data_IF_992317931293
#
_entry.id   IF_992317931293
#
_cell.length_a   1.000
_cell.length_b   1.000
_cell.length_c   1.000
_cell.angle_alpha   90.00
_cell.angle_beta   90.00
_cell.angle_gamma   90.00
#
_symmetry.space_group_name_H-M   'P 1'
#
loop_
_entity.id
_entity.type
_entity.pdbx_description
1 polymer ?
#
# COMPACT_ATOMS: atom_id res chain seq x y z
N UNK A 1 19.05 -1.07 41.00
CA UNK A 1 17.48 -0.69 41.20
C UNK A 1 16.68 -2.18 40.78
N UNK A 2 15.86 -2.56 41.49
CA UNK A 2 15.45 -4.00 41.07
C UNK A 2 14.50 -4.12 40.07
N UNK A 3 15.17 -4.96 38.70
CA UNK A 3 14.31 -5.58 37.80
C UNK A 3 13.49 -5.54 37.94
N UNK A 4 12.39 -4.80 36.90
CA UNK A 4 10.84 -4.98 37.08
C UNK A 4 10.61 -6.08 36.58
N UNK A 5 9.28 -6.92 37.53
CA UNK A 5 8.95 -8.12 36.54
C UNK A 5 8.84 -7.70 35.49
N UNK A 6 8.92 -8.83 34.67
CA UNK A 6 8.42 -9.10 33.42
C UNK A 6 6.61 -8.80 33.37
N UNK A 7 6.06 -9.67 34.14
CA UNK A 7 4.66 -8.92 34.47
C UNK A 7 4.29 -8.24 35.02
N UNK A 8 5.07 -7.19 35.01
CA UNK A 8 3.98 -5.61 35.78
C UNK A 8 4.84 -4.69 34.40
N UNK A 9 5.40 -5.52 33.72
CA UNK A 9 5.53 -4.73 32.14
C UNK A 9 4.74 -5.27 31.41
N UNK A 10 4.25 -6.30 31.33
CA UNK A 10 2.56 -6.56 30.46
C UNK A 10 1.70 -5.91 30.82
N UNK A 11 1.23 -5.78 32.07
CA UNK A 11 0.21 -5.19 32.75
C UNK A 11 0.34 -3.96 32.48
N UNK A 12 1.30 -3.05 32.56
CA UNK A 12 1.41 -1.84 32.14
C UNK A 12 1.26 -1.29 30.59
N UNK A 13 1.98 -2.40 29.78
CA UNK A 13 1.43 -2.13 28.41
C UNK A 13 0.79 -2.47 27.92
N UNK A 14 -0.21 -3.62 28.58
CA UNK A 14 -1.55 -3.79 27.99
C UNK A 14 -2.57 -2.55 28.41
N UNK A 15 -2.66 -2.09 29.42
CA UNK A 15 -3.52 -1.12 30.03
C UNK A 15 -3.36 0.25 29.05
N UNK A 16 -1.85 0.59 29.02
CA UNK A 16 -1.43 1.91 28.04
C UNK A 16 -2.24 1.53 26.40
N UNK A 17 -1.94 0.60 25.78
CA UNK A 17 -2.47 0.09 24.47
C UNK A 17 -3.71 -0.68 24.33
N UNK A 18 -4.44 -1.21 25.34
CA UNK A 18 -5.64 -1.64 24.92
C UNK A 18 -5.72 -3.20 24.12
N UNK A 19 -4.20 -3.48 24.39
CA UNK A 19 -4.26 -5.22 23.99
C UNK A 19 -4.25 -6.19 25.61
N UNK A 20 -5.49 -6.91 25.15
CA UNK A 20 -5.18 -8.12 26.51
C UNK A 20 -4.22 -8.45 26.86
N UNK A 21 -3.85 -8.76 28.24
CA UNK A 21 -2.22 -9.93 29.22
C UNK A 21 -2.59 -10.60 28.05
N UNK A 22 -3.39 -11.76 28.40
CA UNK A 22 -3.43 -13.00 27.26
C UNK A 22 -2.91 -13.28 25.99
N UNK A 23 -3.08 -11.82 25.58
CA UNK A 23 -2.45 -11.82 23.93
C UNK A 23 -1.26 -11.83 23.95
N UNK A 24 -0.63 -10.96 24.55
CA UNK A 24 0.88 -10.30 25.14
C UNK A 24 1.76 -11.88 25.15
N UNK A 25 1.05 -12.30 25.99
CA UNK A 25 1.66 -14.04 26.85
C UNK A 25 1.50 -14.53 25.63
N UNK A 26 0.52 -14.59 25.16
CA UNK A 26 0.25 -15.67 24.05
C UNK A 26 1.16 -15.30 22.91
N UNK A 27 1.62 -14.43 22.71
CA UNK A 27 3.04 -13.91 21.48
C UNK A 27 4.49 -14.15 21.96
N UNK A 28 4.61 -13.79 23.34
CA UNK A 28 5.82 -14.37 24.18
C UNK A 28 6.47 -16.09 24.36
N UNK A 29 5.10 -16.55 24.68
CA UNK A 29 4.91 -17.99 24.67
C UNK A 29 5.05 -18.32 23.84
N UNK A 30 4.30 -18.27 22.22
CA UNK A 30 4.27 -18.83 20.88
C UNK A 30 5.65 -19.43 20.54
N UNK A 31 6.62 -18.92 20.22
CA UNK A 31 7.77 -19.32 20.02
C UNK A 31 8.59 -19.49 19.21
N UNK A 32 8.38 -19.20 18.33
CA UNK A 32 8.54 -18.73 16.62
C UNK A 32 9.29 -17.66 15.97
N UNK A 33 10.09 -17.25 17.20
CA UNK A 33 11.25 -15.45 16.37
C UNK A 33 11.69 -16.29 15.63
N UNK A 34 11.74 -15.19 14.77
CA UNK A 34 12.77 -15.24 13.24
C UNK A 34 14.16 -15.13 14.24
N UNK A 35 14.92 -15.71 13.22
CA UNK A 35 16.52 -15.38 13.39
C UNK A 35 16.96 -13.89 13.57
N UNK A 36 17.45 -13.52 14.59
CA UNK A 36 17.66 -12.16 14.69
C UNK A 36 16.71 -11.15 16.01
N UNK A 37 15.59 -11.42 15.60
CA UNK A 37 14.63 -10.90 16.74
C UNK A 37 14.98 -10.42 18.43
N UNK A 38 14.19 -9.24 18.33
CA UNK A 38 14.51 -8.64 19.38
C UNK A 38 13.59 -8.81 20.46
N UNK A 39 14.19 -9.35 21.89
CA UNK A 39 13.29 -9.48 23.18
C UNK A 39 12.35 -10.30 23.56
N UNK A 40 11.37 -10.43 24.04
CA UNK A 40 10.51 -10.96 24.53
C UNK A 40 9.36 -11.47 23.48
N UNK A 41 9.06 -10.53 22.81
CA UNK A 41 7.95 -10.36 21.73
C UNK A 41 8.61 -10.53 20.40
N UNK A 42 9.86 -10.79 20.12
CA UNK A 42 10.09 -11.41 19.03
C UNK A 42 10.23 -10.10 17.79
N UNK A 43 10.70 -8.90 18.24
CA UNK A 43 10.02 -7.42 17.28
C UNK A 43 11.19 -7.68 16.15
N UNK A 44 11.30 -7.99 14.32
CA UNK A 44 12.29 -8.06 13.91
C UNK A 44 12.90 -6.87 13.83
N UNK A 45 14.18 -6.75 13.31
CA UNK A 45 15.17 -5.60 13.61
C UNK A 45 14.58 -4.45 12.80
N UNK A 46 14.12 -5.01 11.43
CA UNK A 46 14.00 -3.59 10.62
C UNK A 46 12.73 -3.08 11.14
N UNK A 47 11.99 -3.17 12.36
CA UNK A 47 11.41 -2.16 12.82
C UNK A 47 11.93 -0.93 13.40
N UNK A 48 13.13 -0.99 13.79
CA UNK A 48 13.90 -0.46 14.93
C UNK A 48 13.35 1.28 14.69
N UNK A 49 13.93 1.50 13.12
CA UNK A 49 14.11 2.72 12.56
C UNK A 49 12.24 3.21 12.71
N UNK A 50 11.45 2.64 12.33
CA UNK A 50 9.75 2.94 12.60
C UNK A 50 9.80 3.49 13.84
N UNK A 51 10.15 2.61 15.14
CA UNK A 51 9.51 2.66 16.18
C UNK A 51 10.29 4.09 16.77
N UNK A 52 11.82 4.55 16.53
CA UNK A 52 12.21 5.21 16.93
C UNK A 52 11.10 6.72 16.21
N UNK A 53 10.62 6.67 15.37
CA UNK A 53 9.99 7.89 15.06
C UNK A 53 8.56 8.06 15.73
N UNK A 54 8.47 6.84 16.59
CA UNK A 54 7.28 7.36 17.20
C UNK A 54 7.62 6.54 19.07
N UNK A 55 9.09 7.31 19.28
CA UNK A 55 9.07 7.97 20.22
C UNK A 55 10.02 6.67 21.16
N UNK A 56 9.82 5.75 20.37
CA UNK A 56 10.62 4.61 21.31
C UNK A 56 12.21 4.67 21.11
N UNK A 57 12.74 4.53 22.35
CA UNK A 57 14.43 4.34 22.05
C UNK A 57 14.98 3.12 22.12
N UNK A 58 15.83 3.10 20.63
CA UNK A 58 15.98 1.49 19.76
C UNK A 58 17.01 0.58 20.82
N UNK A 59 17.93 1.30 21.30
CA UNK A 59 19.00 1.11 22.25
C UNK A 59 17.92 -0.04 23.60
N UNK A 60 17.61 1.00 24.43
CA UNK A 60 16.26 0.38 25.20
C UNK A 60 15.60 -0.81 24.64
N UNK A 61 15.03 -0.87 23.43
CA UNK A 61 14.34 -1.62 23.11
C UNK A 61 14.97 -3.27 22.44
N UNK A 62 15.95 -3.17 22.08
CA UNK A 62 17.17 -3.97 22.09
C UNK A 62 17.59 -4.87 23.31
N UNK A 63 17.97 -3.83 24.30
CA UNK A 63 18.63 -4.51 26.05
C UNK A 63 17.79 -4.52 27.06
N UNK A 64 16.70 -4.11 26.51
CA UNK A 64 15.83 -4.15 28.20
C UNK A 64 14.90 -4.64 27.59
N UNK A 65 14.19 -6.14 28.87
CA UNK A 65 13.13 -6.43 28.29
C UNK A 65 11.66 -6.26 28.06
N UNK A 66 11.24 -5.12 29.24
CA UNK A 66 10.71 -4.54 29.65
C UNK A 66 9.63 -3.70 28.39
N UNK A 67 11.05 -2.72 28.03
CA UNK A 67 10.95 -1.96 26.58
C UNK A 67 10.56 -3.00 25.57
N UNK A 68 11.50 -3.77 25.39
CA UNK A 68 10.65 -4.69 23.97
C UNK A 68 9.24 -5.47 24.14
N UNK A 69 8.86 -5.43 25.59
CA UNK A 69 7.11 -6.32 25.80
C UNK A 69 6.41 -4.24 25.15
N UNK A 70 6.95 -3.31 25.93
CA UNK A 70 5.58 -1.90 25.52
C UNK A 70 5.91 -1.70 23.93
N UNK A 71 7.37 -1.47 23.61
CA UNK A 71 7.33 -1.95 21.91
C UNK A 71 6.84 -3.06 21.01
N UNK A 72 6.94 -3.66 21.39
CA UNK A 72 6.09 -4.93 20.77
C UNK A 72 4.48 -5.20 21.18
N UNK A 73 4.56 -4.79 22.32
CA UNK A 73 2.43 -4.76 22.81
C UNK A 73 2.23 -3.13 21.87
N UNK A 74 3.01 -2.38 21.53
CA UNK A 74 2.45 -1.22 20.61
C UNK A 74 2.50 -1.48 19.43
N UNK A 75 3.76 -2.53 18.39
CA UNK A 75 3.88 -2.52 17.69
C UNK A 75 1.85 -3.67 17.46
N UNK A 76 1.82 -4.67 17.99
CA UNK A 76 0.38 -5.01 18.27
C UNK A 76 -0.23 -4.31 18.40
N UNK A 77 -0.62 -3.33 18.75
CA UNK A 77 -1.93 -2.33 18.92
C UNK A 77 -1.89 -1.66 17.85
N UNK A 78 -0.76 -1.48 17.41
CA UNK A 78 -0.22 -0.63 15.78
C UNK A 78 -1.19 -1.74 14.88
N UNK A 79 -0.70 -2.73 14.87
CA UNK A 79 -1.27 -3.95 13.84
C UNK A 79 -2.50 -3.85 14.25
N UNK A 80 -2.87 -4.35 15.20
CA UNK A 80 -4.58 -4.35 15.33
C UNK A 80 -5.49 -3.64 15.16
N UNK A 81 -4.90 -2.02 15.25
CA UNK A 81 -5.83 -0.97 14.81
C UNK A 81 -5.73 -0.53 13.46
N UNK A 82 -4.32 -1.39 12.93
CA UNK A 82 -4.38 -1.11 11.26
C UNK A 82 -5.03 -2.52 10.33
N UNK A 83 -5.38 -3.57 11.37
CA UNK A 83 -6.32 -4.69 11.03
C UNK A 83 -7.50 -4.61 10.93
N UNK A 84 -8.12 -3.59 11.88
CA UNK A 84 -9.44 -2.74 12.18
C UNK A 84 -9.57 -1.86 11.17
N UNK A 85 -8.73 -1.42 10.28
CA UNK A 85 -8.88 -0.15 9.10
C UNK A 85 -8.42 -0.66 8.12
N UNK A 86 -7.94 -2.18 7.44
CA UNK A 86 -7.27 -2.34 6.83
C UNK A 86 -7.68 -3.53 6.56
N UNK A 87 -8.02 -4.26 4.95
CA UNK A 87 -8.52 -5.69 5.15
C UNK A 87 -10.02 -5.70 5.30
N UNK A 88 -10.69 -4.98 5.82
CA UNK A 88 -12.56 -5.00 6.06
C UNK A 88 -13.18 -6.16 4.93
N UNK A 89 -13.00 -6.10 3.87
CA UNK A 89 -13.61 -6.98 2.96
C UNK A 89 -12.85 -8.31 2.21
N UNK A 90 -12.91 -9.29 1.72
CA UNK A 90 -12.74 -9.92 0.65
C UNK A 90 -12.07 -9.48 -0.56
N UNK A 91 -12.59 -8.12 -1.00
CA UNK A 91 -12.27 -7.91 -2.25
C UNK A 91 -10.70 -7.16 -1.97
N UNK A 92 -10.63 -6.18 -0.19
CA UNK A 92 -9.11 -5.74 -0.60
C UNK A 92 -8.22 -6.98 -0.16
N UNK A 93 -8.42 -8.06 0.05
CA UNK A 93 -7.60 -8.82 0.17
C UNK A 93 -6.86 -9.56 -1.05
N UNK A 94 -7.78 -9.92 -1.88
CA UNK A 94 -8.02 -9.92 -3.57
C UNK A 94 -6.95 -8.97 -4.20
N UNK A 95 -7.44 -7.90 -3.83
CA UNK A 95 -6.69 -6.82 -4.73
C UNK A 95 -5.35 -6.96 -4.37
N UNK A 96 -4.60 -6.98 -2.84
CA UNK A 96 -3.40 -7.46 -2.62
C UNK A 96 -2.33 -8.62 -3.30
N UNK A 97 -3.71 -9.76 -3.37
CA UNK A 97 -3.24 -10.98 -3.90
C UNK A 97 -2.86 -11.40 -4.82
N UNK A 98 -4.12 -10.44 -5.92
CA UNK A 98 -3.80 -10.04 -7.53
C UNK A 98 -2.52 -9.48 -8.03
N UNK A 99 -1.90 -8.29 -7.00
CA UNK A 99 -0.95 -7.66 -7.27
C UNK A 99 0.46 -8.23 -7.00
N UNK A 100 0.86 -9.23 -6.10
CA UNK A 100 1.37 -9.20 -5.40
C UNK A 100 2.64 -9.83 -6.61
N UNK A 101 2.55 -10.75 -7.32
CA UNK A 101 2.86 -11.19 -8.73
C UNK A 101 3.65 -9.86 -9.52
N UNK A 102 3.28 -8.77 -9.41
CA UNK A 102 3.25 -7.54 -10.21
C UNK A 102 4.02 -6.15 -9.17
N UNK A 103 4.24 -6.40 -8.25
CA UNK A 103 4.52 -5.76 -7.14
C UNK A 103 5.84 -5.82 -7.24
N UNK A 104 7.45 -6.35 -7.27
CA UNK A 104 8.31 -6.09 -7.77
C UNK A 104 8.74 -5.06 -8.61
N UNK A 105 8.01 -5.12 -10.15
CA UNK A 105 7.95 -4.27 -11.19
C UNK A 105 7.25 -3.11 -10.91
N UNK A 106 5.81 -2.89 -9.94
CA UNK A 106 4.72 -1.88 -9.74
C UNK A 106 5.94 -0.58 -8.51
N UNK A 107 6.81 -1.57 -7.69
CA UNK A 107 7.32 -0.73 -6.88
C UNK A 107 8.40 -0.20 -7.60
N UNK A 108 9.44 -0.64 -8.33
CA UNK A 108 10.43 -0.24 -8.66
C UNK A 108 10.07 0.77 -10.10
N UNK A 109 9.24 1.15 -10.92
CA UNK A 109 9.19 2.09 -11.58
C UNK A 109 8.15 2.86 -10.98
N UNK A 110 7.37 2.72 -10.05
CA UNK A 110 6.91 3.83 -9.21
C UNK A 110 8.03 4.52 -8.70
N UNK A 111 8.44 3.97 -7.79
CA UNK A 111 10.12 4.77 -7.43
C UNK A 111 10.86 5.73 -8.35
N UNK A 112 10.59 5.27 -9.54
CA UNK A 112 11.56 5.95 -10.21
C UNK A 112 10.46 7.00 -11.00
N UNK A 113 9.08 7.04 -11.17
CA UNK A 113 8.30 7.61 -11.98
C UNK A 113 8.05 8.59 -10.56
N UNK A 114 8.33 8.12 -9.22
CA UNK A 114 8.08 9.26 -8.05
C UNK A 114 6.42 9.56 -8.01
N UNK A 115 5.68 7.91 -8.18
CA UNK A 115 4.42 8.07 -8.19
C UNK A 115 4.38 6.99 -7.14
N UNK A 116 2.99 7.11 -5.97
CA UNK A 116 2.48 6.15 -4.92
C UNK A 116 2.11 4.95 -5.89
N UNK A 117 3.35 3.74 -5.54
CA UNK A 117 2.85 2.76 -6.16
C UNK A 117 1.27 1.95 -6.11
N UNK A 118 0.67 2.42 -4.43
CA UNK A 118 -0.62 2.34 -3.83
C UNK A 118 -1.59 2.43 -4.88
N UNK A 119 -1.86 3.84 -5.39
CA UNK A 119 -2.36 4.25 -6.92
C UNK A 119 -2.41 3.44 -8.16
N UNK A 120 -1.14 2.91 -8.24
CA UNK A 120 -0.65 2.39 -9.55
C UNK A 120 -1.68 0.50 -9.30
N UNK A 121 -1.80 0.02 -8.09
CA UNK A 121 -2.00 -1.07 -8.05
C UNK A 121 -3.81 -0.79 -8.30
N UNK A 122 -4.38 0.50 -7.84
CA UNK A 122 -5.77 0.76 -7.67
C UNK A 122 -6.36 0.56 -9.25
N UNK A 123 -5.59 1.23 -9.93
CA UNK A 123 -5.40 1.77 -11.42
C UNK A 123 -5.55 0.58 -12.00
N UNK A 124 -4.36 -0.24 -11.84
CA UNK A 124 -4.37 -2.12 -12.18
C UNK A 124 -5.68 -2.60 -11.73
N UNK A 125 -6.39 -2.29 -10.86
CA UNK A 125 -7.12 -3.40 -10.19
C UNK A 125 -8.17 -2.58 -10.99
N UNK A 126 -8.94 -1.72 -11.70
CA UNK A 126 -9.86 -0.99 -12.38
C UNK A 126 -9.81 -1.40 -13.66
N UNK A 127 -8.74 -1.25 -14.16
CA UNK A 127 -8.26 -1.51 -15.56
C UNK A 127 -8.81 -2.76 -16.33
N UNK A 128 -8.23 -3.96 -15.16
CA UNK A 128 -7.48 -5.19 -16.08
C UNK A 128 -8.15 -6.04 -14.96
N UNK A 129 -8.37 -6.00 -13.63
CA UNK A 129 -8.32 -6.83 -12.26
C UNK A 129 -6.76 -7.42 -12.38
N UNK A 130 -5.66 -6.73 -13.09
CA UNK A 130 -4.36 -7.60 -13.33
C UNK A 130 -4.66 -8.96 -14.33
N UNK A 131 -5.49 -8.28 -15.13
CA UNK A 131 -5.38 -9.56 -16.52
C UNK A 131 -4.10 -8.97 -17.47
N UNK A 132 -3.08 -9.94 -17.92
CA UNK A 132 -2.23 -8.83 -18.45
C UNK A 132 -2.41 -9.01 -19.97
N UNK A 133 -3.23 -10.02 -20.57
CA UNK A 133 -4.05 -10.03 -21.50
C UNK A 133 -5.29 -9.41 -21.70
N UNK A 134 -5.77 -8.68 -20.83
CA UNK A 134 -6.94 -8.20 -21.57
C UNK A 134 -7.30 -7.26 -22.14
N UNK A 135 -8.29 -7.44 -23.08
CA UNK A 135 -8.71 -5.83 -24.05
C UNK A 135 -9.58 -5.80 -23.77
N UNK A 136 -10.52 -4.28 -23.77
CA UNK A 136 -11.35 -4.13 -24.29
C UNK A 136 -12.26 -3.80 -25.01
N UNK A 137 -13.40 -3.73 -25.35
CA UNK A 137 -14.09 -3.16 -26.21
C UNK A 137 -13.49 -1.87 -27.40
N UNK A 138 -12.92 -1.22 -26.54
CA UNK A 138 -12.37 -0.01 -27.12
C UNK A 138 -10.79 -0.19 -27.73
N UNK A 139 -10.37 -1.74 -27.56
CA UNK A 139 -8.91 -2.07 -27.96
C UNK A 139 -7.61 -1.47 -27.00
N UNK A 140 -8.39 -1.24 -25.63
CA UNK A 140 -7.00 -1.35 -24.56
C UNK A 140 -6.71 -2.24 -24.21
N UNK A 141 -5.28 -2.55 -23.92
CA UNK A 141 -4.29 -3.13 -23.77
C UNK A 141 -3.57 -3.29 -22.62
N UNK A 142 -3.79 -4.69 -22.12
CA UNK A 142 -2.54 -5.20 -20.34
C UNK A 142 -3.69 -4.91 -19.69
N UNK A 143 -2.46 -4.73 -18.83
CA UNK A 143 -2.81 -4.51 -17.31
C UNK A 143 -3.40 -3.02 -16.99
N UNK A 144 -2.26 -2.41 -17.60
CA UNK A 144 -2.71 -0.61 -17.45
C UNK A 144 -3.54 -0.48 -18.73
N UNK A 145 -4.21 -1.27 -19.82
CA UNK A 145 -5.03 -0.85 -21.06
C UNK A 145 -4.81 0.22 -21.17
N UNK A 146 -3.89 0.32 -22.03
CA UNK A 146 -3.06 1.19 -22.67
C UNK A 146 -3.67 1.09 -24.44
N UNK A 147 -4.34 2.02 -24.88
CA UNK A 147 -4.46 2.43 -26.16
C UNK A 147 -3.62 2.24 -26.79
N UNK A 148 -3.62 1.36 -28.61
CA UNK A 148 -2.75 1.69 -28.85
C UNK A 148 -1.84 3.01 -29.70
N UNK A 149 -2.75 3.89 -29.32
CA UNK A 149 -1.85 5.19 -29.78
C UNK A 149 -1.24 5.72 -28.98
N UNK A 150 -1.83 5.72 -27.52
CA UNK A 150 -0.73 5.38 -26.67
C UNK A 150 0.10 4.88 -26.55
N UNK A 151 0.11 3.80 -26.11
CA UNK A 151 1.33 2.95 -26.22
C UNK A 151 2.43 3.11 -27.27
N UNK A 152 2.26 3.26 -28.82
CA UNK A 152 2.65 3.81 -29.59
C UNK A 152 3.77 5.32 -29.24
N UNK A 153 2.70 5.79 -28.63
CA UNK A 153 3.72 7.36 -27.94
C UNK A 153 4.40 7.11 -27.06
N UNK A 154 4.29 6.35 -26.49
CA UNK A 154 5.14 5.84 -25.27
C UNK A 154 6.56 4.67 -25.57
N UNK A 155 6.48 4.33 -27.12
CA UNK A 155 7.11 3.04 -27.52
C UNK A 155 7.28 2.50 -26.58
N UNK A 156 5.90 1.63 -26.40
CA UNK A 156 5.93 0.08 -25.80
C UNK A 156 5.01 -0.77 -26.35
N UNK A 157 5.36 -2.05 -26.13
CA UNK A 157 4.90 -2.53 -26.55
C UNK A 157 3.50 -3.65 -25.40
N UNK A 158 2.18 -2.87 -25.77
CA UNK A 158 0.96 -2.88 -24.88
C UNK A 158 0.86 -4.30 -24.67
N UNK A 159 1.06 -5.36 -25.43
CA UNK A 159 0.62 -7.23 -24.87
C UNK A 159 2.41 -7.57 -24.33
N UNK A 160 3.27 -6.94 -23.87
CA UNK A 160 4.47 -7.17 -23.38
C UNK A 160 3.74 -6.47 -21.60
N UNK A 161 3.71 -7.39 -20.53
CA UNK A 161 3.36 -7.22 -19.25
C UNK A 161 4.06 -5.83 -18.72
N UNK A 162 5.35 -6.08 -19.12
CA UNK A 162 6.44 -5.89 -18.29
C UNK A 162 6.69 -3.80 -18.85
N UNK A 163 6.58 -3.96 -20.57
CA UNK A 163 6.51 -2.83 -21.19
C UNK A 163 5.13 -2.06 -20.88
N UNK A 164 4.09 -2.79 -20.68
CA UNK A 164 2.85 -2.20 -20.59
C UNK A 164 3.13 -1.56 -18.92
N UNK A 165 3.19 -1.80 -17.85
CA UNK A 165 3.36 -1.51 -16.92
C UNK A 165 4.34 0.02 -17.07
N UNK A 166 5.30 -0.54 -17.65
CA UNK A 166 6.22 0.56 -18.04
C UNK A 166 5.87 1.63 -18.40
N UNK A 167 5.15 1.39 -19.79
CA UNK A 167 4.69 2.96 -20.28
C UNK A 167 2.94 3.24 -19.39
N UNK A 168 2.44 2.47 -18.70
CA UNK A 168 1.13 2.70 -17.87
C UNK A 168 1.54 3.51 -16.34
N UNK A 169 2.67 2.99 -16.11
CA UNK A 169 3.13 3.78 -15.10
C UNK A 169 3.58 5.52 -15.05
N UNK A 170 4.25 5.44 -16.21
CA UNK A 170 4.88 6.56 -16.00
C UNK A 170 3.79 7.76 -17.02
N UNK A 171 2.89 7.02 -17.73
CA UNK A 171 1.81 7.71 -18.37
C UNK A 171 1.19 8.35 -17.35
N UNK A 172 0.68 7.75 -16.30
CA UNK A 172 -0.10 8.00 -14.77
C UNK A 172 0.45 9.17 -13.97
N UNK A 173 2.28 9.07 -13.69
CA UNK A 173 3.04 9.65 -13.47
C UNK A 173 2.86 10.83 -14.52
N UNK A 174 2.84 11.07 -15.53
CA UNK A 174 2.91 12.20 -15.87
C UNK A 174 2.23 13.12 -15.98
N UNK A 175 0.29 12.45 -16.07
CA UNK A 175 -0.68 13.17 -15.41
C UNK A 175 -0.74 13.72 -14.49
N UNK A 176 -0.27 13.08 -13.11
CA UNK A 176 -0.32 13.36 -12.01
C UNK A 176 0.47 14.31 -12.53
N UNK A 177 1.95 15.21 -12.83
CA UNK A 177 2.61 16.18 -12.77
C UNK A 177 1.39 17.35 -13.64
N UNK A 178 1.20 16.82 -14.70
CA UNK A 178 0.30 17.92 -15.66
C UNK A 178 -0.91 18.36 -14.57
N UNK A 179 -1.60 17.46 -13.80
CA UNK A 179 -2.42 18.21 -12.72
C UNK A 179 -2.15 18.72 -11.59
N UNK A 180 -0.68 18.71 -11.31
CA UNK A 180 -0.01 19.45 -10.37
C UNK A 180 -0.76 18.74 -8.96
N UNK A 181 -0.11 17.04 -9.01
CA UNK A 181 -0.84 16.22 -7.76
C UNK A 181 -2.31 16.13 -7.45
N UNK A 182 -3.48 16.54 -8.19
CA UNK A 182 -4.62 16.70 -8.01
C UNK A 182 -5.38 14.96 -8.86
N UNK A 183 -5.36 13.99 -7.99
CA UNK A 183 -5.25 12.60 -8.06
C UNK A 183 -7.12 12.35 -9.28
N UNK A 184 -7.94 13.59 -8.65
CA UNK A 184 -8.95 13.40 -9.41
C UNK A 184 -8.93 13.45 -11.38
N UNK A 185 -8.29 14.90 -11.34
CA UNK A 185 -8.46 15.17 -12.36
C UNK A 185 -7.42 14.65 -13.32
N UNK A 186 -6.17 13.57 -12.68
CA UNK A 186 -5.03 12.96 -13.11
C UNK A 186 -5.43 11.73 -13.50
N UNK A 187 -6.78 11.02 -13.24
CA UNK A 187 -7.23 9.41 -13.36
C UNK A 187 -8.84 10.00 -14.36
N UNK A 188 -9.40 11.32 -14.18
CA UNK A 188 -10.12 11.67 -15.64
C UNK A 188 -9.21 11.29 -17.25
N UNK A 189 -8.60 12.35 -16.71
CA UNK A 189 -7.47 12.47 -17.98
C UNK A 189 -7.11 10.93 -18.33
N UNK A 190 -6.66 9.89 -17.23
CA UNK A 190 -6.27 8.53 -17.77
C UNK A 190 -7.43 7.57 -18.42
N UNK A 191 -8.71 8.66 -18.19
CA UNK A 191 -9.57 7.18 -18.41
C UNK A 191 -10.10 8.08 -19.87
N UNK A 192 -10.31 9.86 -20.06
CA UNK A 192 -11.21 10.19 -20.98
C UNK A 192 -10.02 10.64 -22.02
N UNK A 193 -8.85 11.04 -21.35
CA UNK A 193 -7.90 11.49 -22.29
C UNK A 193 -7.70 13.45 -21.73
N UNK A 194 -6.47 13.96 -21.16
CA UNK A 194 -6.34 15.00 -21.06
C UNK A 194 -7.13 16.06 -21.94
N UNK A 195 -6.96 15.81 -23.00
CA UNK A 195 -7.98 17.11 -23.89
C UNK A 195 -9.14 17.47 -23.52
N UNK A 196 -9.54 16.00 -23.02
CA UNK A 196 -11.44 15.81 -22.78
C UNK A 196 -11.10 17.06 -21.50
N UNK A 197 -10.70 16.55 -20.61
CA UNK A 197 -10.22 17.42 -18.97
C UNK A 197 -10.44 19.22 -19.24
N UNK A 198 -9.31 19.27 -20.16
CA UNK A 198 -8.97 20.55 -20.68
C UNK A 198 -10.40 21.29 -20.99
N UNK A 199 -10.75 20.90 -22.10
CA UNK A 199 -12.20 21.39 -22.63
C UNK A 199 -13.35 21.50 -21.68
N UNK A 200 -13.06 20.77 -20.85
CA UNK A 200 -14.39 20.89 -19.71
C UNK A 200 -13.94 21.72 -18.30
N UNK A 201 -12.90 21.92 -18.26
CA UNK A 201 -12.18 22.35 -17.17
C UNK A 201 -12.19 21.67 -15.90
N UNK A 202 -12.63 20.56 -16.01
CA UNK A 202 -12.82 19.50 -14.30
C UNK A 202 -13.06 17.99 -15.51
N UNK A 203 -13.42 17.11 -14.40
CA UNK A 203 -13.87 15.52 -14.41
C UNK A 203 -14.94 16.10 -15.66
N UNK A 204 -14.87 15.42 -16.99
CA UNK A 204 -15.82 15.68 -18.33
C UNK A 204 -17.27 14.78 -17.58
N UNK A 205 -18.38 15.29 -18.68
CA UNK A 205 -19.69 14.37 -18.13
C UNK A 205 -20.00 13.15 -18.80
N UNK A 206 -18.70 12.35 -19.08
CA UNK A 206 -18.68 10.99 -19.42
C UNK A 206 -19.19 10.28 -18.61
N UNK A 207 -20.28 9.32 -18.37
CA UNK A 207 -20.71 8.36 -17.67
C UNK A 207 -19.61 7.47 -17.26
N UNK A 208 -18.82 6.95 -18.06
CA UNK A 208 -17.07 6.14 -17.20
C UNK A 208 -16.33 6.71 -17.15
N UNK A 209 -16.18 8.21 -17.32
CA UNK A 209 -15.35 8.73 -16.24
C UNK A 209 -15.92 9.15 -15.25
N UNK A 210 -16.47 9.15 -14.76
CA UNK A 210 -17.88 10.16 -13.62
C UNK A 210 -17.95 8.71 -12.72
N UNK A 211 -17.99 7.37 -13.18
CA UNK A 211 -17.94 6.05 -12.66
C UNK A 211 -16.67 5.55 -12.11
N UNK A 212 -15.58 5.87 -13.32
CA UNK A 212 -13.90 5.42 -13.17
C UNK A 212 -13.17 6.25 -12.03
N UNK A 213 -13.20 7.50 -11.69
CA UNK A 213 -12.68 8.17 -10.87
C UNK A 213 -13.37 7.87 -9.33
N UNK A 214 -14.09 7.91 -8.79
CA UNK A 214 -14.42 7.59 -7.55
C UNK A 214 -13.90 6.09 -7.59
N UNK A 215 -14.55 4.66 -8.01
CA UNK A 215 -13.98 3.79 -8.43
C UNK A 215 -12.88 3.40 -7.68
N UNK A 216 -11.32 3.99 -8.71
CA UNK A 216 -10.26 4.02 -8.30
C UNK A 216 -9.41 4.95 -6.97
N UNK A 217 -10.53 6.11 -6.64
CA UNK A 217 -10.04 6.69 -5.40
C UNK A 217 -10.64 5.57 -4.01
N UNK A 218 -11.86 4.38 -4.36
CA UNK A 218 -11.87 3.58 -3.75
C UNK A 218 -10.90 2.92 -3.33
N UNK A 219 -10.40 2.07 -4.25
CA UNK A 219 -9.44 1.33 -4.23
C UNK A 219 -8.17 1.47 -3.60
N UNK A 220 -7.49 2.79 -4.24
CA UNK A 220 -6.71 3.49 -3.74
C UNK A 220 -6.26 3.96 -2.23
N UNK A 221 -7.63 4.02 -1.72
CA UNK A 221 -8.17 4.53 -0.28
C UNK A 221 -7.82 3.21 0.60
N UNK A 222 -8.38 1.86 -0.27
CA UNK A 222 -8.50 0.27 0.44
C UNK A 222 -7.01 -0.35 0.38
N UNK A 223 -6.39 0.15 -0.64
CA UNK A 223 -4.71 -0.56 -0.42
C UNK A 223 -3.88 1.16 0.03
N UNK A 224 -4.42 2.28 0.25
CA UNK A 224 -2.99 2.84 0.72
C UNK A 224 -3.77 3.03 2.53
N UNK A 225 -4.53 2.25 3.28
CA UNK A 225 -4.30 2.44 4.53
C UNK A 225 -3.16 0.76 4.85
N UNK A 226 -2.55 0.19 3.87
CA UNK A 226 -1.80 -1.04 3.83
C UNK A 226 -0.61 -0.76 4.54
N UNK A 227 -0.16 0.67 4.41
CA UNK A 227 1.25 0.54 4.54
C UNK A 227 1.43 1.68 6.36
N UNK A 228 2.42 0.88 7.05
CA UNK A 228 3.43 0.87 7.89
C UNK A 228 3.55 1.79 8.83
#
# INVERSE_FOLDING_TARGET
MPAIALSACILAASSNYGIPVATIEHVIDSGTKQPGAIGPMGIPQGWLPYLSRYGFDEQKVRTDDCSGVVAGTWILAYTQRMQTVIGKTETDKKILQLAQPWMPAINWISAKAQIDPRLVVAVIYQESKFQPAAVSGANAIGLMQLMPATARSLGVNPRDPAQNLWGGIWYLANLMRAYHGNVGLALAAYNAGPGAVSRYGGIPPYRETQDYVPQVLHWYRSVSYAKN
#
